data_IF_966348987850
#
_entry.id   IF_966348987850
#
_cell.length_a   1.000
_cell.length_b   1.000
_cell.length_c   1.000
_cell.angle_alpha   90.00
_cell.angle_beta   90.00
_cell.angle_gamma   90.00
#
_symmetry.space_group_name_H-M   'P 1'
#
loop_
_entity.id
_entity.type
_entity.pdbx_description
1 polymer ?
#
# COMPACT_ATOMS: atom_id res chain seq x y z
N UNK A 1 21.89 22.50 40.64
CA UNK A 1 21.59 22.74 39.38
C UNK A 1 22.49 21.69 37.82
N UNK A 2 23.46 20.97 38.23
CA UNK A 2 24.02 19.84 37.41
C UNK A 2 22.93 18.69 37.33
N UNK A 3 22.42 18.17 37.80
CA UNK A 3 21.41 17.08 37.90
C UNK A 3 20.51 17.33 37.11
N UNK A 4 20.17 18.60 37.05
CA UNK A 4 18.66 19.07 36.07
C UNK A 4 18.59 19.29 34.64
N UNK A 5 20.22 19.42 34.27
CA UNK A 5 20.61 19.45 33.16
C UNK A 5 20.96 18.29 32.39
N UNK A 6 20.95 17.00 33.11
CA UNK A 6 21.21 16.02 32.73
C UNK A 6 19.49 14.82 32.76
N UNK A 7 18.47 15.60 33.41
CA UNK A 7 17.66 15.33 33.37
C UNK A 7 16.28 15.92 32.22
N UNK A 8 16.97 17.12 31.60
CA UNK A 8 16.70 17.96 31.00
C UNK A 8 17.27 17.44 28.84
N UNK A 9 18.34 17.00 29.06
CA UNK A 9 18.79 16.24 28.14
C UNK A 9 18.42 14.95 27.47
N UNK A 10 17.80 14.01 28.72
CA UNK A 10 17.30 12.99 29.03
C UNK A 10 15.96 13.10 28.07
N UNK A 11 15.22 14.02 28.70
CA UNK A 11 13.79 14.04 28.45
C UNK A 11 13.87 14.58 26.77
N UNK A 12 14.80 15.47 25.78
CA UNK A 12 15.01 15.89 24.97
C UNK A 12 14.96 14.52 24.05
N UNK A 13 15.76 13.33 23.89
CA UNK A 13 16.38 12.41 23.29
C UNK A 13 15.27 11.16 23.29
N UNK A 14 14.18 11.22 24.21
CA UNK A 14 13.61 10.08 24.25
C UNK A 14 12.19 10.99 23.06
N UNK A 15 11.75 12.12 23.14
CA UNK A 15 11.40 12.63 21.59
C UNK A 15 11.69 12.30 19.99
N UNK A 16 13.13 11.72 19.97
CA UNK A 16 13.46 11.85 19.07
C UNK A 16 13.39 10.29 18.07
N UNK A 17 13.24 9.76 19.18
CA UNK A 17 12.59 7.67 19.05
C UNK A 17 10.88 7.73 18.39
N UNK A 18 9.83 8.97 18.56
CA UNK A 18 8.85 8.54 18.25
C UNK A 18 8.58 9.83 16.97
N UNK A 19 9.57 10.10 16.42
CA UNK A 19 9.71 10.26 15.16
C UNK A 19 10.30 9.39 14.33
N UNK A 20 9.51 8.15 14.20
CA UNK A 20 9.90 7.18 13.14
C UNK A 20 8.60 7.42 12.12
N UNK A 21 9.06 7.85 11.02
CA UNK A 21 8.54 8.95 9.97
C UNK A 21 7.66 7.86 9.28
N UNK A 22 5.91 9.10 9.56
CA UNK A 22 4.92 7.72 9.02
C UNK A 22 5.63 7.64 7.64
N UNK A 23 5.54 6.66 7.28
CA UNK A 23 5.65 6.22 5.59
C UNK A 23 4.16 6.59 4.57
N UNK A 24 3.79 7.32 3.88
CA UNK A 24 3.20 7.95 3.43
C UNK A 24 3.22 7.34 1.61
N UNK A 25 2.40 7.44 1.10
CA UNK A 25 1.96 6.52 -0.19
C UNK A 25 0.97 7.37 -0.82
N UNK A 26 0.94 7.39 -2.32
CA UNK A 26 -0.22 8.51 -2.54
C UNK A 26 -0.73 7.56 -4.05
N UNK A 27 -1.97 7.42 -4.18
CA UNK A 27 -2.28 6.73 -5.63
C UNK A 27 -3.45 7.37 -6.28
N UNK A 28 -3.52 7.24 -7.20
CA UNK A 28 -4.54 7.39 -8.20
C UNK A 28 -5.38 6.60 -9.24
N UNK A 29 -6.56 6.26 -9.63
CA UNK A 29 -6.64 5.33 -10.75
C UNK A 29 -6.96 5.56 -11.81
N UNK A 30 -6.77 5.84 -12.84
CA UNK A 30 -7.29 6.44 -14.44
C UNK A 30 -7.63 5.75 -15.19
N UNK A 31 -8.23 5.59 -16.57
CA UNK A 31 -9.01 5.04 -17.48
C UNK A 31 -9.01 5.65 -18.54
N UNK A 32 -8.22 5.06 -19.55
CA UNK A 32 -7.78 5.71 -21.00
C UNK A 32 -9.39 5.63 -21.37
N UNK A 33 -9.24 6.46 -22.57
CA UNK A 33 -10.16 6.52 -23.72
C UNK A 33 -10.46 5.73 -24.69
N UNK A 34 -11.70 4.78 -24.83
CA UNK A 34 -11.71 3.97 -25.70
C UNK A 34 -11.06 3.57 -26.65
N UNK A 35 -10.33 2.42 -26.82
CA UNK A 35 -9.53 2.64 -28.36
C UNK A 35 -7.54 3.09 -28.22
N UNK A 36 -7.82 4.04 -27.38
CA UNK A 36 -6.80 4.80 -26.66
C UNK A 36 -5.58 4.48 -25.55
N UNK A 37 -5.57 3.59 -25.40
CA UNK A 37 -4.72 2.71 -24.46
C UNK A 37 -3.02 2.23 -24.96
N UNK A 38 -3.23 2.27 -25.92
CA UNK A 38 -1.56 2.23 -26.50
C UNK A 38 -1.22 3.87 -26.51
N UNK A 39 -1.45 4.60 -27.15
CA UNK A 39 -1.48 6.20 -26.82
C UNK A 39 -0.95 6.65 -25.51
N UNK A 40 -2.33 6.54 -25.08
CA UNK A 40 -1.63 6.74 -23.33
C UNK A 40 -0.70 6.38 -22.84
N UNK A 41 -0.43 4.86 -22.96
CA UNK A 41 0.83 4.23 -22.04
C UNK A 41 1.89 4.72 -23.24
N UNK A 42 1.96 5.10 -23.89
CA UNK A 42 3.37 5.88 -24.33
C UNK A 42 3.49 6.76 -24.32
N UNK A 43 2.36 8.06 -23.73
CA UNK A 43 2.63 9.26 -23.55
C UNK A 43 2.91 8.94 -22.15
N UNK A 44 2.26 8.16 -21.26
CA UNK A 44 2.50 8.18 -20.23
C UNK A 44 3.97 7.70 -19.08
N UNK A 45 4.40 6.27 -19.92
CA UNK A 45 5.97 6.11 -19.97
C UNK A 45 6.31 7.34 -20.64
N UNK A 46 6.83 7.74 -21.55
CA UNK A 46 7.58 9.38 -22.22
C UNK A 46 7.56 10.47 -20.50
N UNK A 47 6.91 10.28 -20.11
CA UNK A 47 6.18 11.40 -18.99
C UNK A 47 7.14 11.10 -17.91
N UNK A 48 6.73 9.35 -17.58
CA UNK A 48 7.80 8.85 -16.27
C UNK A 48 8.93 8.96 -16.98
N UNK A 49 9.87 8.89 -17.74
CA UNK A 49 10.98 8.94 -18.19
C UNK A 49 12.02 10.11 -18.14
N UNK A 50 10.81 10.93 -18.49
CA UNK A 50 10.97 12.74 -18.17
C UNK A 50 11.21 13.32 -16.48
N UNK A 51 10.56 12.58 -16.23
CA UNK A 51 9.57 13.84 -14.55
C UNK A 51 10.01 12.77 -13.63
N UNK A 52 10.11 11.15 -13.74
CA UNK A 52 9.43 10.65 -12.33
C UNK A 52 10.73 9.59 -12.84
N UNK A 53 12.07 9.67 -13.36
CA UNK A 53 13.11 8.78 -12.90
C UNK A 53 14.22 8.15 -12.60
N UNK A 54 14.02 8.74 -11.26
CA UNK A 54 14.92 8.46 -9.51
C UNK A 54 14.06 7.96 -8.85
N UNK A 55 14.40 7.19 -7.65
CA UNK A 55 13.56 6.88 -6.55
C UNK A 55 13.05 7.97 -5.86
N UNK A 56 13.22 9.30 -5.84
CA UNK A 56 12.73 10.48 -5.35
C UNK A 56 11.58 10.95 -5.72
N UNK A 57 11.58 10.81 -6.99
CA UNK A 57 10.13 11.29 -7.70
C UNK A 57 9.90 9.83 -8.29
N UNK A 58 10.08 8.86 -8.19
CA UNK A 58 9.32 7.53 -8.68
C UNK A 58 7.97 7.61 -9.06
N UNK A 59 7.26 6.78 -9.90
CA UNK A 59 6.04 6.49 -9.82
C UNK A 59 5.69 5.11 -10.26
N UNK A 60 5.33 4.27 -9.71
CA UNK A 60 4.93 3.08 -10.30
C UNK A 60 3.28 2.86 -10.81
N UNK A 61 3.41 2.10 -11.54
CA UNK A 61 1.82 1.48 -13.04
C UNK A 61 1.58 0.29 -12.58
N UNK A 62 0.47 -0.02 -12.27
CA UNK A 62 -0.25 -1.28 -12.29
C UNK A 62 -1.45 -1.48 -13.29
N UNK A 63 -1.49 -2.31 -13.77
CA UNK A 63 -2.62 -2.53 -14.50
C UNK A 63 -3.81 -3.44 -13.55
N UNK A 64 -5.15 -2.59 -14.07
CA UNK A 64 -5.84 -3.49 -13.22
C UNK A 64 -6.55 -4.17 -13.88
N UNK A 65 -6.37 -6.17 -13.83
CA UNK A 65 -6.83 -6.86 -14.42
C UNK A 65 -8.01 -7.28 -14.01
N UNK A 66 -9.00 -7.00 -13.46
CA UNK A 66 -10.40 -7.53 -12.56
C UNK A 66 -11.20 -6.47 -11.67
N UNK A 67 -11.78 -7.10 -10.97
CA UNK A 67 -12.81 -6.38 -10.49
C UNK A 67 -13.78 -5.24 -11.15
N UNK A 68 -14.29 -3.69 -10.12
CA UNK A 68 -15.21 -2.74 -10.72
C UNK A 68 -14.05 -2.48 -11.78
N UNK A 69 -12.55 -1.78 -11.48
CA UNK A 69 -11.93 -0.93 -12.09
C UNK A 69 -11.26 -1.82 -13.24
N UNK A 70 -11.59 -2.99 -13.81
CA UNK A 70 -10.71 -3.59 -14.62
C UNK A 70 -10.45 -2.79 -15.84
N UNK A 71 -9.28 -2.80 -16.55
CA UNK A 71 -8.86 -1.96 -17.65
C UNK A 71 -8.43 -0.81 -17.29
N UNK A 72 -8.51 -0.33 -16.21
CA UNK A 72 -7.77 1.11 -15.54
C UNK A 72 -6.47 1.16 -15.13
N UNK A 73 -5.65 1.99 -14.95
CA UNK A 73 -4.56 1.77 -14.05
C UNK A 73 -4.41 2.50 -13.26
N UNK A 74 -3.35 1.73 -11.95
CA UNK A 74 -3.42 2.41 -10.89
C UNK A 74 -1.89 2.90 -10.81
N UNK A 75 -2.05 4.25 -10.61
CA UNK A 75 -0.14 4.86 -10.25
C UNK A 75 -0.40 5.31 -8.65
N UNK A 76 0.60 4.80 -8.31
CA UNK A 76 1.60 5.19 -7.24
C UNK A 76 3.03 5.69 -6.63
N UNK A 77 3.00 6.78 -5.86
CA UNK A 77 4.25 7.14 -5.62
C UNK A 77 4.34 6.62 -3.98
N UNK A 78 5.59 6.29 -3.60
CA UNK A 78 5.29 5.16 -2.56
C UNK A 78 6.76 6.15 -1.85
N UNK A 79 6.97 5.40 -0.64
CA UNK A 79 7.99 5.53 -0.26
C UNK A 79 8.39 7.21 0.80
N UNK A 80 7.15 7.50 0.57
CA UNK A 80 7.10 9.15 1.14
C UNK A 80 7.33 9.66 2.68
N UNK A 81 7.68 10.64 3.02
CA UNK A 81 7.56 11.63 4.29
C UNK A 81 6.90 12.43 4.36
N UNK A 82 6.55 12.45 5.39
CA UNK A 82 5.99 14.45 5.59
C UNK A 82 6.43 15.34 5.18
N UNK A 83 7.74 15.35 4.69
CA UNK A 83 8.78 16.34 4.06
C UNK A 83 8.67 16.61 3.18
N UNK A 84 8.21 15.18 2.70
CA UNK A 84 7.81 15.20 0.93
C UNK A 84 6.23 16.37 0.40
N UNK A 85 6.03 15.91 1.76
CA UNK A 85 4.50 16.09 1.50
C UNK A 85 4.27 18.14 2.14
N UNK A 86 4.97 17.92 2.40
CA UNK A 86 5.23 19.54 2.96
C UNK A 86 6.75 20.61 2.19
N UNK A 87 7.01 19.69 1.05
CA UNK A 87 7.98 20.20 -0.06
C UNK A 87 6.97 21.32 -0.97
N UNK A 88 7.53 22.22 -1.37
CA UNK A 88 6.89 23.59 -1.99
C UNK A 88 7.91 23.07 -3.89
N UNK A 89 8.33 21.95 -3.96
CA UNK A 89 8.73 21.81 -5.06
C UNK A 89 7.69 21.97 -6.05
N UNK A 90 8.46 22.82 -7.18
CA UNK A 90 7.58 23.30 -8.20
C UNK A 90 7.76 21.98 -9.42
N UNK A 91 6.04 21.75 -9.39
CA UNK A 91 6.10 20.44 -10.47
C UNK A 91 5.05 21.59 -11.33
N UNK A 92 5.11 22.51 -11.75
CA UNK A 92 4.59 23.00 -12.98
C UNK A 92 4.78 22.48 -13.74
N UNK A 93 5.41 22.27 -14.74
CA UNK A 93 6.23 21.52 -16.22
C UNK A 93 6.01 20.57 -16.12
N UNK A 94 5.94 19.16 -14.99
CA UNK A 94 5.75 17.98 -15.08
C UNK A 94 4.36 18.12 -15.07
N UNK A 95 3.32 19.13 -14.61
CA UNK A 95 2.01 18.79 -14.51
C UNK A 95 1.15 19.61 -15.73
N UNK A 96 2.21 20.81 -16.84
CA UNK A 96 2.15 21.10 -17.86
C UNK A 96 1.84 19.76 -18.44
N UNK A 97 2.97 19.40 -18.70
CA UNK A 97 3.38 17.82 -19.68
C UNK A 97 2.24 17.15 -19.55
N UNK A 98 1.72 16.58 -18.31
CA UNK A 98 0.79 16.01 -18.21
C UNK A 98 -0.44 16.31 -18.91
N UNK A 99 -1.24 17.73 -18.90
CA UNK A 99 -2.26 17.66 -19.69
C UNK A 99 -1.92 18.43 -21.09
N UNK A 100 -0.86 18.41 -21.62
CA UNK A 100 -0.31 18.68 -23.03
C UNK A 100 -0.34 17.59 -23.62
N UNK A 101 0.16 16.49 -23.44
CA UNK A 101 0.65 15.17 -23.78
C UNK A 101 0.11 14.11 -23.25
N UNK A 102 -0.74 13.75 -22.27
CA UNK A 102 -0.89 12.60 -21.36
C UNK A 102 -2.67 12.73 -21.64
N UNK A 103 -3.47 13.71 -20.83
CA UNK A 103 -5.05 14.39 -20.70
C UNK A 103 -5.56 13.48 -21.67
N UNK A 104 -5.29 14.04 -23.04
CA UNK A 104 -5.88 14.26 -24.51
C UNK A 104 -5.97 12.81 -24.40
N UNK A 105 -5.58 11.52 -23.83
CA UNK A 105 -6.16 9.91 -23.93
C UNK A 105 -6.52 9.79 -22.89
N UNK A 106 -6.90 10.64 -21.84
CA UNK A 106 -7.76 10.25 -20.36
C UNK A 106 -8.87 10.59 -20.16
N UNK A 107 -9.69 9.37 -20.03
CA UNK A 107 -11.62 9.11 -20.05
C UNK A 107 -11.82 9.85 -18.25
N UNK A 108 -11.16 9.17 -17.71
CA UNK A 108 -11.85 9.59 -16.30
C UNK A 108 -10.11 9.40 -15.46
N UNK A 109 -10.48 9.78 -14.16
CA UNK A 109 -9.73 9.51 -12.86
C UNK A 109 -10.40 9.63 -11.86
N UNK A 110 -9.69 8.72 -10.60
CA UNK A 110 -10.51 9.01 -9.54
C UNK A 110 -10.03 10.27 -8.29
N UNK A 111 -9.04 10.75 -8.97
CA UNK A 111 -8.54 11.55 -7.60
C UNK A 111 -7.01 10.76 -6.82
N UNK A 112 -6.35 11.98 -6.44
CA UNK A 112 -5.56 11.26 -5.67
C UNK A 112 -6.21 11.13 -4.21
N UNK A 113 -6.00 9.84 -3.55
CA UNK A 113 -5.92 9.02 -2.72
C UNK A 113 -4.26 8.93 -1.71
N UNK A 114 -4.60 9.87 -0.54
CA UNK A 114 -2.80 9.56 0.49
C UNK A 114 -3.35 8.68 1.09
N UNK A 115 -2.28 7.65 1.61
CA UNK A 115 -1.90 6.49 2.58
C UNK A 115 -0.81 6.63 3.14
N UNK A 116 -0.85 6.21 5.02
CA UNK A 116 0.14 5.89 5.72
C UNK A 116 0.17 4.48 5.89
N UNK A 117 1.27 3.82 5.20
CA UNK A 117 1.61 2.08 5.90
C UNK A 117 1.72 1.94 7.55
N UNK A 118 1.10 0.81 7.66
CA UNK A 118 0.70 0.37 8.81
C UNK A 118 1.85 -0.68 9.08
N UNK A 119 2.93 -0.34 9.64
CA UNK A 119 4.05 -0.98 9.09
C UNK A 119 4.19 -2.76 10.18
N UNK A 120 3.84 -2.29 11.39
CA UNK A 120 3.33 -3.52 12.15
C UNK A 120 2.29 -4.41 11.52
N UNK A 121 1.54 -4.13 10.86
CA UNK A 121 0.85 -5.31 10.15
C UNK A 121 1.37 -5.50 9.27
N UNK A 122 2.56 -5.07 8.37
CA UNK A 122 3.20 -5.28 6.79
C UNK A 122 4.07 -6.40 7.25
N UNK A 123 4.43 -7.12 6.03
CA UNK A 123 5.43 -8.14 6.37
C UNK A 123 6.45 -7.88 5.00
N UNK A 124 7.22 -7.93 5.07
CA UNK A 124 8.59 -8.32 3.24
C UNK A 124 8.28 -7.40 2.38
N UNK A 125 7.75 -6.00 3.14
CA UNK A 125 7.09 -4.79 2.78
C UNK A 125 8.75 -3.83 2.25
N UNK A 126 9.64 -4.13 1.12
CA UNK A 126 10.64 -3.32 1.31
C UNK A 126 11.14 -2.55 0.12
N UNK A 127 11.88 -1.05 -0.04
CA UNK A 127 11.99 -0.38 -1.33
C UNK A 127 12.75 -1.84 -2.33
N UNK A 128 13.40 -2.41 -1.80
CA UNK A 128 14.11 -3.95 -2.72
C UNK A 128 13.31 -4.72 -3.36
N UNK A 129 11.88 -4.78 -2.62
CA UNK A 129 10.62 -6.01 -2.64
C UNK A 129 10.02 -5.80 -4.48
N UNK A 130 10.15 -6.69 -4.95
CA UNK A 130 9.72 -6.62 -6.36
C UNK A 130 8.65 -7.82 -6.76
N UNK A 131 7.22 -7.37 -7.35
CA UNK A 131 6.57 -8.49 -7.60
C UNK A 131 5.74 -8.06 -9.30
N UNK A 132 5.39 -9.05 -10.01
CA UNK A 132 4.58 -9.31 -10.89
C UNK A 132 3.39 -8.77 -10.60
N UNK A 133 2.58 -9.45 -9.82
CA UNK A 133 1.09 -9.26 -9.54
C UNK A 133 1.04 -9.04 -7.30
N UNK A 134 0.20 -8.32 -8.08
CA UNK A 134 -0.55 -7.62 -6.52
C UNK A 134 -2.13 -7.90 -6.29
N UNK A 135 -2.72 -8.60 -5.62
CA UNK A 135 -3.79 -8.76 -4.83
C UNK A 135 -4.18 -7.65 -4.06
N UNK A 136 -4.60 -6.47 -4.14
CA UNK A 136 -5.30 -5.36 -3.74
C UNK A 136 -6.38 -5.67 -3.24
N UNK A 137 -6.87 -5.93 -1.69
CA UNK A 137 -8.22 -5.49 -1.56
C UNK A 137 -8.34 -4.53 0.15
N UNK A 138 -9.55 -3.85 -1.01
CA UNK A 138 -10.41 -2.61 -0.52
C UNK A 138 -11.57 -3.39 0.94
N UNK A 139 -10.74 -2.68 2.41
CA UNK A 139 -11.93 -2.91 3.10
C UNK A 139 -12.55 -1.04 3.90
N UNK A 140 -13.80 -1.33 4.26
CA UNK A 140 -13.65 0.06 5.49
C UNK A 140 -14.09 -0.96 6.58
N UNK A 141 -13.80 -0.39 7.77
CA UNK A 141 -13.84 -0.02 8.86
C UNK A 141 -15.33 0.24 9.56
N UNK A 142 -16.21 -0.37 10.37
CA UNK A 142 -17.34 0.10 11.09
C UNK A 142 -16.70 0.96 12.05
N UNK A 143 -17.42 2.37 12.32
CA UNK A 143 -16.92 3.10 13.32
C UNK A 143 -16.65 2.31 14.61
N UNK A 144 -15.72 2.43 15.20
CA UNK A 144 -15.13 2.08 16.83
C UNK A 144 -15.04 0.40 16.81
N UNK A 145 -14.27 -0.09 15.38
CA UNK A 145 -13.79 -1.67 15.53
C UNK A 145 -12.64 -1.56 14.71
N UNK A 146 -11.98 -0.68 14.97
CA UNK A 146 -10.13 -0.40 14.53
C UNK A 146 -9.36 -1.64 15.29
N UNK A 147 -10.19 -1.74 16.78
CA UNK A 147 -9.37 -3.13 17.67
C UNK A 147 -9.56 -4.57 16.73
N UNK A 148 -10.82 -4.45 17.07
CA UNK A 148 -10.76 -6.09 15.88
C UNK A 148 -9.68 -6.35 14.64
N UNK A 149 -9.81 -5.38 13.99
CA UNK A 149 -9.22 -5.39 12.84
C UNK A 149 -7.61 -5.56 13.38
N UNK A 150 -7.46 -4.23 13.79
CA UNK A 150 -5.84 -4.07 14.20
C UNK A 150 -5.22 -5.53 15.39
N UNK A 151 -5.91 -6.22 15.91
CA UNK A 151 -5.29 -7.07 16.90
C UNK A 151 -5.75 -8.58 16.00
N UNK A 152 -6.23 -9.07 14.64
CA UNK A 152 -6.62 -9.84 14.13
C UNK A 152 -5.02 -9.48 13.11
N UNK A 153 -4.86 -8.49 12.23
CA UNK A 153 -4.12 -8.00 11.20
C UNK A 153 -2.25 -7.93 12.24
N UNK A 154 -2.21 -8.28 13.14
CA UNK A 154 -1.32 -7.72 13.92
C UNK A 154 -0.86 -9.39 14.45
N UNK A 155 -1.68 -10.21 14.47
CA UNK A 155 -1.39 -11.49 14.69
C UNK A 155 -0.78 -12.00 13.68
N UNK A 156 -1.83 -12.00 12.60
CA UNK A 156 -1.49 -12.54 10.99
C UNK A 156 0.38 -12.01 10.93
N UNK A 157 0.47 -10.92 10.79
CA UNK A 157 2.20 -10.47 10.45
C UNK A 157 3.09 -11.03 11.86
N UNK A 158 2.96 -11.97 12.78
CA UNK A 158 4.06 -12.30 14.01
C UNK A 158 3.63 -14.00 13.37
N UNK A 159 2.35 -14.46 12.61
CA UNK A 159 2.33 -15.54 12.23
C UNK A 159 3.62 -15.55 10.83
N UNK A 160 3.48 -14.79 10.25
CA UNK A 160 3.98 -14.60 8.93
C UNK A 160 5.96 -14.55 9.92
N UNK A 161 6.22 -13.65 10.09
CA UNK A 161 7.14 -13.88 11.05
C UNK A 161 7.97 -14.93 11.77
N UNK A 162 7.33 -15.17 12.54
CA UNK A 162 7.79 -16.50 13.20
C UNK A 162 7.96 -17.57 12.13
N UNK A 163 6.87 -17.82 11.17
CA UNK A 163 7.11 -18.99 10.03
C UNK A 163 7.34 -19.05 8.88
N UNK A 164 8.51 -17.71 8.71
CA UNK A 164 9.39 -16.97 7.50
C UNK A 164 8.03 -17.27 6.21
N UNK A 165 7.28 -16.51 6.32
CA UNK A 165 6.41 -16.30 5.01
C UNK A 165 6.74 -15.67 4.26
N UNK A 166 7.12 -16.16 2.68
CA UNK A 166 8.08 -15.69 1.92
C UNK A 166 7.10 -14.66 1.28
N UNK A 167 5.78 -14.55 1.56
CA UNK A 167 5.23 -13.69 1.20
C UNK A 167 5.29 -12.33 1.32
N UNK A 168 4.88 -11.50 0.69
CA UNK A 168 4.76 -9.77 0.63
C UNK A 168 3.81 -9.24 1.06
N UNK A 169 3.52 -8.51 2.23
CA UNK A 169 2.33 -8.02 2.65
C UNK A 169 2.25 -6.21 2.69
N UNK A 170 1.51 -5.41 2.87
CA UNK A 170 1.60 -4.00 2.83
C UNK A 170 -0.08 -3.99 3.17
N UNK A 171 0.01 -3.57 4.58
CA UNK A 171 -1.57 -2.57 4.99
C UNK A 171 -1.59 -0.79 5.15
N UNK A 172 -2.09 -0.44 4.67
CA UNK A 172 -2.26 1.02 4.45
C UNK A 172 -3.39 1.50 4.77
N UNK A 173 -3.85 2.64 5.47
CA UNK A 173 -4.74 3.51 6.30
C UNK A 173 -4.77 4.58 5.12
N UNK A 174 -5.92 5.18 4.77
CA UNK A 174 -6.06 5.98 4.12
C UNK A 174 -5.41 7.67 5.08
N UNK A 175 -5.05 8.83 4.64
CA UNK A 175 -5.05 9.71 5.05
C UNK A 175 -6.18 10.84 4.54
N UNK A 176 -6.29 10.50 3.56
CA UNK A 176 -7.42 11.84 2.81
C UNK A 176 -7.65 11.30 1.41
N UNK A 177 -8.68 11.82 0.54
CA UNK A 177 -9.13 11.36 -0.55
C UNK A 177 -9.55 10.30 -0.80
N UNK A 178 -10.72 9.76 0.66
CA UNK A 178 -11.70 9.02 0.80
C UNK A 178 -12.55 8.77 1.86
N UNK A 179 -12.98 7.53 2.29
CA UNK A 179 -13.57 7.64 3.11
C UNK A 179 -12.52 7.13 4.65
N UNK A 180 -12.17 8.09 5.61
CA UNK A 180 -11.70 7.82 6.37
C UNK A 180 -11.35 6.59 7.37
N UNK A 181 -11.93 5.95 7.33
CA UNK A 181 -12.14 4.23 8.03
C UNK A 181 -12.11 3.44 6.72
N UNK A 182 -11.80 3.83 6.10
CA UNK A 182 -10.91 2.41 4.56
C UNK A 182 -9.35 2.46 4.60
N UNK A 183 -9.26 0.95 4.39
CA UNK A 183 -7.57 0.76 4.03
C UNK A 183 -7.83 -0.19 3.29
N UNK A 184 -6.49 -0.55 2.67
CA UNK A 184 -6.00 -1.47 1.87
C UNK A 184 -5.54 -2.64 2.43
N UNK A 185 -5.35 -3.86 2.26
CA UNK A 185 -4.16 -4.80 1.94
C UNK A 185 -4.07 -4.88 0.59
N UNK A 186 -2.02 -5.12 0.42
CA UNK A 186 -1.58 -5.65 -0.85
C UNK A 186 -0.93 -6.45 -0.32
N UNK A 187 -1.33 -7.67 -1.36
CA UNK A 187 -0.64 -9.05 -1.77
C UNK A 187 0.74 -9.20 -2.73
N UNK A 188 1.44 -8.72 -2.55
CA UNK A 188 2.55 -9.50 -3.85
C UNK A 188 3.00 -10.30 -4.14
N UNK A 189 3.42 -11.11 -5.35
CA UNK A 189 3.22 -12.78 -5.89
C UNK A 189 3.92 -12.32 -6.85
N UNK A 190 4.52 -13.37 -7.55
CA UNK A 190 5.30 -13.50 -8.56
C UNK A 190 4.63 -14.75 -9.63
N UNK A 191 4.33 -15.88 -8.76
CA UNK A 191 3.13 -16.72 -9.41
C UNK A 191 1.84 -16.77 -8.93
N UNK A 192 1.25 -17.42 -8.79
CA UNK A 192 -0.54 -17.74 -8.35
C UNK A 192 -0.30 -18.91 -6.76
N UNK A 193 0.62 -19.96 -7.15
CA UNK A 193 0.80 -20.39 -6.20
C UNK A 193 1.72 -20.40 -4.81
N UNK A 194 2.09 -18.85 -5.07
CA UNK A 194 2.78 -18.52 -3.84
C UNK A 194 2.17 -17.99 -2.55
N UNK A 195 1.03 -17.32 -2.87
CA UNK A 195 -0.07 -16.85 -2.11
C UNK A 195 -0.37 -18.13 -1.08
N UNK A 196 0.41 -17.74 0.38
CA UNK A 196 -0.12 -18.46 1.53
C UNK A 196 0.32 -19.69 1.43
N UNK A 197 2.04 -19.34 0.72
CA UNK A 197 2.78 -20.66 1.32
C UNK A 197 3.93 -20.25 2.00
N UNK A 198 3.79 -21.02 3.47
CA UNK A 198 5.05 -21.18 4.09
C UNK A 198 6.02 -22.53 3.66
N UNK A 199 7.70 -22.28 3.59
CA UNK A 199 8.71 -22.64 3.17
C UNK A 199 9.30 -23.70 4.09
N UNK A 200 8.66 -24.12 5.34
CA UNK A 200 9.17 -24.69 6.30
C UNK A 200 8.27 -25.91 6.77
N UNK A 201 6.75 -25.73 6.48
CA UNK A 201 5.75 -26.50 7.01
C UNK A 201 4.50 -26.30 5.85
N UNK A 202 4.07 -27.92 5.97
CA UNK A 202 3.02 -28.33 5.31
C UNK A 202 1.20 -27.61 5.91
N UNK A 203 1.87 -26.93 7.09
CA UNK A 203 0.51 -26.50 7.79
C UNK A 203 -0.31 -25.03 7.29
N UNK A 204 -1.24 -25.20 7.54
CA UNK A 204 -1.84 -23.77 7.14
C UNK A 204 -2.03 -23.05 8.03
N UNK A 205 -2.42 -21.69 7.44
CA UNK A 205 -2.35 -20.17 8.11
C UNK A 205 -3.45 -20.18 9.75
N UNK A 206 -4.31 -21.44 9.55
CA UNK A 206 -5.59 -21.44 10.34
C UNK A 206 -4.77 -22.35 11.37
N UNK A 207 -3.61 -22.84 11.56
CA UNK A 207 -3.49 -24.04 12.60
C UNK A 207 -1.83 -23.57 12.70
N UNK A 208 -1.06 -22.85 12.26
CA UNK A 208 0.09 -21.82 12.37
C UNK A 208 -0.37 -20.83 13.68
N UNK A 209 -1.53 -20.06 13.06
CA UNK A 209 -2.03 -18.79 13.88
C UNK A 209 -2.65 -19.50 15.24
N UNK A 210 -3.21 -21.05 15.27
CA UNK A 210 -3.79 -21.75 16.82
C UNK A 210 -2.72 -21.96 17.26
N UNK A 211 -1.44 -22.38 17.13
CA UNK A 211 -0.07 -23.10 17.48
C UNK A 211 0.19 -22.09 18.83
N UNK A 212 0.10 -20.66 17.61
CA UNK A 212 0.83 -19.53 18.28
C UNK A 212 -0.34 -18.70 19.38
N UNK A 213 -1.32 -18.75 19.38
CA UNK A 213 -2.19 -18.14 19.86
C UNK A 213 -3.66 -18.48 20.84
N UNK A 214 -3.56 -20.07 20.56
CA UNK A 214 -4.13 -21.34 21.19
C UNK A 214 -5.70 -21.62 20.16
N UNK A 215 -5.95 -22.51 20.64
CA UNK A 215 -7.04 -23.30 20.34
C UNK A 215 -8.24 -22.46 19.51
N UNK A 216 -8.62 -22.59 18.39
CA UNK A 216 -9.91 -22.00 17.72
C UNK A 216 -9.69 -20.28 17.48
N UNK A 217 -8.47 -19.50 18.06
CA UNK A 217 -7.90 -18.42 18.19
C UNK A 217 -8.28 -17.59 16.55
N UNK A 218 -7.89 -18.28 15.54
CA UNK A 218 -8.04 -17.99 14.14
C UNK A 218 -9.65 -17.31 13.97
N UNK A 219 -10.25 -18.72 13.91
CA UNK A 219 -11.67 -18.51 14.28
C UNK A 219 -12.55 -17.74 14.42
N UNK A 220 -12.53 -17.35 16.24
CA UNK A 220 -12.73 -16.26 16.81
C UNK A 220 -12.34 -15.22 16.61
N UNK A 221 -10.89 -14.58 16.16
CA UNK A 221 -10.65 -13.61 15.71
C UNK A 221 -10.80 -12.90 14.02
N UNK A 222 -10.39 -13.69 13.23
CA UNK A 222 -11.22 -13.80 12.04
C UNK A 222 -13.08 -13.37 11.67
N UNK A 223 -13.67 -14.18 12.82
CA UNK A 223 -15.05 -13.51 12.65
C UNK A 223 -14.98 -12.55 13.63
N UNK A 224 -14.05 -11.75 14.49
CA UNK A 224 -14.51 -10.59 14.85
C UNK A 224 -14.39 -9.05 13.76
N UNK A 225 -13.18 -9.64 13.35
CA UNK A 225 -12.32 -8.91 12.21
C UNK A 225 -13.47 -8.93 10.56
N UNK A 226 -14.12 -9.72 10.55
CA UNK A 226 -15.10 -9.88 9.92
C UNK A 226 -16.35 -9.01 10.02
N UNK A 227 -16.64 -8.95 11.40
CA UNK A 227 -18.03 -8.17 11.74
C UNK A 227 -17.41 -7.10 11.98
N UNK A 228 -16.14 -6.40 11.92
CA UNK A 228 -15.62 -5.00 11.89
C UNK A 228 -15.70 -4.42 10.51
N UNK A 229 -15.86 -4.78 9.66
CA UNK A 229 -15.98 -4.93 8.59
C UNK A 229 -17.35 -4.46 7.78
N UNK A 230 -17.33 -3.43 7.20
CA UNK A 230 -18.59 -3.02 6.23
C UNK A 230 -18.80 -3.99 5.11
N UNK A 231 -20.43 -4.47 5.20
CA UNK A 231 -20.62 -6.01 4.36
C UNK A 231 -20.06 -5.46 2.87
N UNK A 232 -20.59 -4.00 2.68
CA UNK A 232 -20.77 -3.82 0.98
C UNK A 232 -19.38 -3.21 0.68
N UNK A 233 -18.12 -3.12 1.03
CA UNK A 233 -16.94 -2.73 1.11
C UNK A 233 -15.97 -3.34 0.58
N UNK A 234 -16.27 -4.85 0.74
CA UNK A 234 -14.89 -5.62 0.41
C UNK A 234 -14.47 -6.17 -1.15
N UNK A 235 -14.18 -5.27 -1.35
CA UNK A 235 -13.64 -5.13 -2.81
C UNK A 235 -12.23 -5.83 -3.01
N UNK A 236 -12.04 -6.85 -3.92
CA UNK A 236 -10.50 -7.15 -4.33
C UNK A 236 -10.26 -7.13 -5.81
N UNK A 237 -9.08 -6.66 -6.23
CA UNK A 237 -8.88 -6.59 -7.38
C UNK A 237 -7.71 -6.94 -7.56
N UNK A 238 -7.11 -7.48 -8.39
CA UNK A 238 -5.80 -8.53 -9.06
C UNK A 238 -5.16 -6.78 -9.98
N UNK A 239 -3.53 -6.95 -9.80
CA UNK A 239 -3.29 -5.97 -10.34
C UNK A 239 -1.71 -6.55 -10.79
N UNK A 240 -1.61 -6.22 -12.50
CA UNK A 240 -0.19 -6.34 -12.36
C UNK A 240 1.03 -5.00 -13.13
N UNK A 241 1.80 -5.52 -12.90
CA UNK A 241 2.99 -4.52 -12.60
C UNK A 241 3.60 -4.09 -14.01
N UNK A 242 3.19 -2.80 -14.32
CA UNK A 242 3.80 -2.17 -15.53
C UNK A 242 4.43 -1.58 -15.77
N UNK A 243 5.89 -2.08 -16.22
CA UNK A 243 7.20 -1.99 -16.11
C UNK A 243 7.60 -0.44 -17.18
N UNK A 244 6.76 -0.57 -17.80
CA UNK A 244 7.16 0.67 -18.98
C UNK A 244 6.60 1.91 -18.62
N UNK A 245 5.35 1.45 -18.12
CA UNK A 245 4.95 3.11 -17.55
C UNK A 245 5.62 3.29 -16.04
N UNK A 246 5.85 2.68 -15.27
CA UNK A 246 6.92 2.78 -14.06
C UNK A 246 8.28 3.49 -14.11
N UNK A 247 8.93 3.45 -13.09
CA UNK A 247 10.04 4.16 -12.89
C UNK A 247 11.13 2.74 -12.37
N UNK A 248 11.94 2.70 -13.67
CA UNK A 248 13.45 2.04 -13.45
C UNK A 248 14.15 2.46 -12.68
N UNK A 249 14.06 1.62 -11.81
CA UNK A 249 15.23 1.76 -10.45
C UNK A 249 16.31 1.07 -10.51
#
# INVERSE_FOLDING_TARGET
MKNLIYSMIMLFTLSTIAQDGAEIWMSYELKAKDGMSQKFEAAAAKKTKKYNSTAENGIFTFNIMDGENQGMYSRVIGWKNWDFMNSNEDRSEELKYWRDNVDQYVDSSTGWKVWRRVKWASHNWTPETTFDYMLKHTRVIKPGMDQDVNHFLGRLQRVYEKHNYTGVVAVFRIMSGGNTNEYIICEGFNKYGELGEYPDTDKTEEELYNEMFGWESYRKDAKAYNLALEMYSRTTERQHFNAELSTQL
#
